data_IF_873838091918
#
_entry.id   IF_873838091918
#
_cell.length_a   1.000
_cell.length_b   1.000
_cell.length_c   1.000
_cell.angle_alpha   90.00
_cell.angle_beta   90.00
_cell.angle_gamma   90.00
#
_symmetry.space_group_name_H-M   'P 1'
#
loop_
_entity.id
_entity.type
_entity.pdbx_description
1 polymer ?
#
# COMPACT_ATOMS: atom_id res chain seq x y z
N UNK A 1 -17.37 43.87 79.10
CA UNK A 1 -16.85 42.84 78.59
C UNK A 1 -17.86 42.22 77.87
N UNK A 2 -17.95 42.19 77.26
CA UNK A 2 -18.48 41.34 75.96
C UNK A 2 -18.84 39.52 76.46
N UNK A 3 -19.76 38.79 76.05
CA UNK A 3 -19.92 37.65 76.63
C UNK A 3 -19.98 36.82 75.45
N UNK A 4 -19.63 35.78 74.91
CA UNK A 4 -19.47 35.15 73.49
C UNK A 4 -20.86 33.89 74.15
N UNK A 5 -21.72 34.51 73.65
CA UNK A 5 -23.19 33.23 73.66
C UNK A 5 -22.63 32.44 72.11
N UNK A 6 -22.56 32.25 71.75
CA UNK A 6 -21.91 30.96 70.89
C UNK A 6 -21.08 30.18 71.45
N UNK A 7 -19.62 30.81 72.07
CA UNK A 7 -18.91 29.72 72.55
C UNK A 7 -19.49 28.87 74.13
N UNK A 8 -20.34 29.90 74.53
CA UNK A 8 -20.95 29.73 76.20
C UNK A 8 -22.40 29.00 75.88
N UNK A 9 -22.90 28.54 74.29
CA UNK A 9 -24.05 27.79 74.26
C UNK A 9 -25.19 28.37 74.91
N UNK A 10 -25.27 29.84 75.05
CA UNK A 10 -26.23 30.63 75.82
C UNK A 10 -27.50 31.85 74.41
N UNK A 11 -26.84 30.98 73.41
CA UNK A 11 -27.65 31.44 72.29
C UNK A 11 -28.97 30.44 71.34
N UNK A 12 -30.14 31.28 71.12
CA UNK A 12 -31.35 30.65 70.93
C UNK A 12 -31.46 29.99 70.00
N UNK A 13 -30.20 29.88 68.18
CA UNK A 13 -30.37 29.46 67.27
C UNK A 13 -30.77 27.90 67.14
N UNK A 14 -31.49 28.05 65.67
CA UNK A 14 -32.02 26.55 65.39
C UNK A 14 -30.78 25.66 65.12
N UNK A 15 -31.06 24.69 64.96
CA UNK A 15 -29.79 23.58 64.51
C UNK A 15 -29.20 23.60 63.18
N UNK A 16 -30.12 24.63 62.34
CA UNK A 16 -30.05 24.74 61.04
C UNK A 16 -29.44 26.13 60.82
N UNK A 17 -28.81 26.64 61.61
CA UNK A 17 -28.50 28.29 61.76
C UNK A 17 -26.86 28.22 62.40
N UNK A 18 -26.44 29.37 62.17
CA UNK A 18 -25.08 29.23 62.94
C UNK A 18 -25.21 30.55 63.83
N UNK A 19 -24.23 30.53 64.81
CA UNK A 19 -24.59 31.60 65.40
C UNK A 19 -23.22 32.38 65.46
N UNK A 20 -23.14 33.54 65.24
CA UNK A 20 -22.39 34.72 65.26
C UNK A 20 -22.45 35.79 66.24
N UNK A 21 -21.43 35.74 66.70
CA UNK A 21 -21.16 36.48 68.27
C UNK A 21 -21.08 38.11 67.51
N UNK A 22 -21.91 38.47 68.36
CA UNK A 22 -21.56 40.36 68.05
C UNK A 22 -21.36 40.83 69.31
N UNK A 23 -20.95 42.20 69.30
CA UNK A 23 -20.21 43.33 70.31
C UNK A 23 -21.95 43.54 70.88
N UNK A 24 -22.04 42.51 72.38
CA UNK A 24 -23.10 42.96 73.47
C UNK A 24 -24.66 41.72 72.73
N UNK A 25 -24.13 41.11 71.77
CA UNK A 25 -25.67 40.30 71.31
C UNK A 25 -25.09 38.94 70.46
N UNK A 26 -25.83 38.20 70.17
CA UNK A 26 -25.32 37.92 69.16
C UNK A 26 -26.68 37.52 68.27
N UNK A 27 -26.15 36.74 66.69
CA UNK A 27 -27.37 36.63 65.79
C UNK A 27 -26.96 35.39 65.29
N UNK A 28 -28.09 34.95 64.59
CA UNK A 28 -28.74 33.47 64.25
C UNK A 28 -28.49 33.76 62.45
N UNK A 29 -27.71 33.15 61.44
CA UNK A 29 -27.42 33.34 60.21
C UNK A 29 -27.79 32.15 59.75
N UNK A 30 -28.48 31.98 58.76
CA UNK A 30 -28.27 31.06 57.71
C UNK A 30 -26.88 30.14 57.42
N UNK A 31 -26.21 28.85 57.20
CA UNK A 31 -24.77 28.83 56.73
C UNK A 31 -24.54 29.21 55.28
N UNK A 32 -23.56 29.71 55.04
CA UNK A 32 -23.25 29.96 53.10
C UNK A 32 -24.26 29.14 52.54
N UNK A 33 -24.59 29.53 51.86
CA UNK A 33 -25.57 29.10 50.40
C UNK A 33 -26.76 28.27 50.68
N UNK A 34 -27.46 28.91 52.17
CA UNK A 34 -28.46 28.78 52.33
C UNK A 34 -29.53 30.13 52.90
N UNK A 35 -30.22 30.20 52.56
CA UNK A 35 -31.86 31.01 52.43
C UNK A 35 -32.25 31.39 53.41
N UNK A 36 -32.83 32.12 54.27
CA UNK A 36 -33.70 32.17 55.34
C UNK A 36 -35.56 32.20 54.49
N UNK A 37 -36.27 30.83 54.53
CA UNK A 37 -37.33 31.03 54.12
C UNK A 37 -38.40 30.36 55.34
N UNK A 38 -38.83 31.57 55.90
CA UNK A 38 -39.96 31.19 57.12
C UNK A 38 -38.69 31.46 58.34
N UNK A 39 -39.05 30.60 59.11
CA UNK A 39 -37.61 30.31 60.35
C UNK A 39 -36.80 29.13 59.94
N UNK A 40 -36.96 28.38 58.78
CA UNK A 40 -35.75 27.48 58.13
C UNK A 40 -34.69 28.11 57.34
N UNK A 41 -33.58 27.40 57.12
CA UNK A 41 -32.90 27.79 56.25
C UNK A 41 -32.81 26.88 55.25
N UNK A 42 -32.88 27.34 53.99
CA UNK A 42 -33.21 26.27 52.62
C UNK A 42 -32.02 26.61 51.62
N UNK A 43 -31.54 25.98 51.32
CA UNK A 43 -30.69 25.47 50.44
C UNK A 43 -30.61 26.50 49.18
N UNK A 44 -30.16 27.41 48.71
CA UNK A 44 -30.24 28.59 47.72
C UNK A 44 -29.94 27.71 46.13
N UNK A 45 -30.89 27.37 45.43
CA UNK A 45 -30.71 26.82 44.10
C UNK A 45 -30.22 27.44 43.10
N UNK A 46 -28.50 27.45 43.10
CA UNK A 46 -27.80 28.31 42.15
C UNK A 46 -28.05 28.32 40.60
N UNK A 47 -28.28 26.72 40.12
CA UNK A 47 -28.80 26.83 39.30
C UNK A 47 -30.30 27.39 38.32
N UNK A 48 -30.39 27.49 39.05
CA UNK A 48 -32.03 28.64 39.28
C UNK A 48 -31.52 30.43 38.53
N UNK A 49 -30.11 30.54 38.92
CA UNK A 49 -29.46 32.24 39.11
C UNK A 49 -28.56 32.27 38.07
N UNK A 50 -27.99 33.59 37.67
CA UNK A 50 -26.86 33.63 36.76
C UNK A 50 -25.96 33.42 37.98
N UNK A 51 -24.51 32.77 38.13
CA UNK A 51 -24.33 32.65 36.04
C UNK A 51 -25.25 31.24 35.82
N UNK A 52 -25.17 31.04 34.73
CA UNK A 52 -25.80 29.24 34.15
C UNK A 52 -24.49 28.63 33.98
N UNK A 53 -24.30 27.74 34.06
CA UNK A 53 -23.43 26.71 33.18
C UNK A 53 -23.40 26.96 31.88
N UNK A 54 -22.69 25.84 30.89
CA UNK A 54 -22.52 25.92 29.88
C UNK A 54 -23.39 24.74 29.28
N UNK A 55 -23.14 24.02 30.43
CA UNK A 55 -23.84 22.56 29.83
C UNK A 55 -25.10 22.13 30.76
N UNK A 56 -24.55 21.42 31.84
CA UNK A 56 -25.49 21.02 33.41
C UNK A 56 -25.04 21.75 34.10
N UNK A 57 -25.70 22.03 35.27
CA UNK A 57 -26.13 22.44 36.45
C UNK A 57 -26.31 21.27 37.81
N UNK A 58 -25.73 20.87 38.50
CA UNK A 58 -26.42 20.59 39.48
C UNK A 58 -25.75 20.93 40.97
N UNK A 59 -27.51 21.29 41.51
CA UNK A 59 -27.23 21.76 42.43
C UNK A 59 -26.61 20.63 43.64
N UNK A 60 -26.32 20.86 44.85
CA UNK A 60 -25.88 20.47 46.13
C UNK A 60 -26.27 21.64 47.50
N UNK A 61 -26.28 20.82 48.14
CA UNK A 61 -26.49 21.35 49.43
C UNK A 61 -25.48 22.35 50.23
N UNK A 62 -25.74 23.82 49.87
CA UNK A 62 -24.87 24.60 50.12
C UNK A 62 -23.70 25.09 48.80
N UNK A 63 -24.13 24.37 48.03
CA UNK A 63 -23.47 25.24 46.96
C UNK A 63 -23.84 24.75 45.61
N UNK A 64 -23.30 24.39 44.65
CA UNK A 64 -23.72 24.22 43.20
C UNK A 64 -22.03 23.67 42.20
N UNK A 65 -22.24 22.85 41.56
CA UNK A 65 -21.65 22.95 40.30
C UNK A 65 -21.49 22.47 38.75
N UNK A 66 -20.56 22.83 38.17
CA UNK A 66 -21.43 22.52 36.38
C UNK A 66 -20.74 21.19 36.53
N UNK A 67 -21.21 20.69 35.20
CA UNK A 67 -21.25 19.37 34.59
C UNK A 67 -21.03 19.76 33.09
N UNK A 68 -19.89 19.15 32.45
CA UNK A 68 -19.71 19.06 31.04
C UNK A 68 -20.34 17.22 30.23
N UNK A 69 -20.63 17.80 29.46
CA UNK A 69 -21.10 16.47 28.53
C UNK A 69 -19.82 15.82 28.11
N UNK A 70 -20.25 14.84 27.59
CA UNK A 70 -18.97 13.64 27.41
C UNK A 70 -17.95 14.60 26.18
N UNK A 71 -17.03 14.39 25.67
CA UNK A 71 -16.24 15.08 24.93
C UNK A 71 -15.70 16.89 25.02
N UNK A 72 -16.15 16.89 26.68
CA UNK A 72 -15.75 18.35 26.91
C UNK A 72 -15.00 18.38 28.58
N UNK A 73 -14.50 19.73 28.63
CA UNK A 73 -13.61 19.28 29.75
C UNK A 73 -14.16 21.03 30.24
N UNK A 74 -14.42 20.87 32.08
CA UNK A 74 -14.50 21.93 32.56
C UNK A 74 -13.60 23.06 32.53
N UNK A 75 -13.57 24.41 32.15
CA UNK A 75 -12.52 25.42 31.78
C UNK A 75 -12.39 26.05 33.59
N UNK A 76 -10.86 26.91 33.75
CA UNK A 76 -10.72 27.17 35.19
C UNK A 76 -11.83 28.22 35.77
N UNK A 77 -12.87 28.64 34.93
CA UNK A 77 -13.51 29.29 35.53
C UNK A 77 -15.12 28.66 36.01
N UNK A 78 -14.94 27.28 35.95
CA UNK A 78 -15.71 26.05 36.49
C UNK A 78 -17.42 26.51 36.02
N UNK A 79 -17.48 27.20 35.06
CA UNK A 79 -18.97 27.46 34.11
C UNK A 79 -18.99 26.79 32.52
N UNK A 80 -17.82 27.21 32.14
CA UNK A 80 -17.66 27.12 31.04
C UNK A 80 -16.99 25.86 30.30
N UNK A 81 -17.85 24.64 29.95
CA UNK A 81 -17.45 23.47 28.92
C UNK A 81 -16.38 24.38 27.66
N UNK A 82 -15.53 23.34 27.72
CA UNK A 82 -13.90 23.02 26.53
C UNK A 82 -14.25 22.39 25.50
N UNK A 83 -14.48 21.92 24.22
CA UNK A 83 -14.27 20.58 23.69
C UNK A 83 -12.76 20.16 24.17
N UNK A 84 -12.59 19.10 24.26
CA UNK A 84 -11.13 18.07 24.32
C UNK A 84 -10.75 18.13 22.89
N UNK A 85 -9.66 18.13 22.42
CA UNK A 85 -8.92 18.05 21.28
C UNK A 85 -8.32 16.89 21.60
N UNK A 86 -9.24 15.50 20.77
CA UNK A 86 -8.40 14.23 21.41
C UNK A 86 -7.18 13.86 20.25
N UNK A 87 -7.17 14.87 19.30
CA UNK A 87 -6.19 14.43 18.45
C UNK A 87 -4.83 15.10 18.93
N UNK A 88 -4.56 16.03 19.92
CA UNK A 88 -3.82 16.93 20.63
C UNK A 88 -3.05 15.99 21.45
N UNK A 89 -4.18 15.21 22.28
CA UNK A 89 -3.02 14.46 23.89
C UNK A 89 -2.96 14.06 23.47
N UNK A 90 -3.65 12.85 22.66
CA UNK A 90 -3.14 10.81 22.28
C UNK A 90 -3.99 10.92 21.23
N UNK A 91 -3.38 11.33 19.90
CA UNK A 91 -4.43 10.59 18.61
C UNK A 91 -4.91 9.51 19.07
N UNK A 92 -6.33 9.34 18.67
CA UNK A 92 -7.02 8.02 19.00
C UNK A 92 -6.78 7.34 17.33
N UNK A 93 -6.78 8.07 16.27
CA UNK A 93 -6.78 7.10 15.05
C UNK A 93 -5.04 7.06 14.85
N UNK A 94 -5.49 5.66 13.81
CA UNK A 94 -4.25 5.14 13.47
C UNK A 94 -3.19 5.97 12.12
N UNK A 95 -4.16 6.96 11.61
CA UNK A 95 -3.99 8.16 10.63
C UNK A 95 -3.58 9.25 10.93
N UNK A 96 -5.28 9.79 9.97
CA UNK A 96 -5.49 11.04 10.38
C UNK A 96 -6.82 11.25 10.96
N UNK A 97 -6.65 12.70 11.85
CA UNK A 97 -7.38 12.81 12.83
C UNK A 97 -8.23 14.14 12.65
N UNK A 98 -8.74 14.38 12.80
CA UNK A 98 -9.82 15.50 12.53
C UNK A 98 -10.76 15.71 13.72
N UNK A 99 -10.39 16.86 15.07
CA UNK A 99 -11.21 17.50 15.90
C UNK A 99 -12.59 17.99 15.69
N UNK A 100 -13.46 17.74 16.16
CA UNK A 100 -14.74 18.11 15.66
C UNK A 100 -15.63 18.49 17.47
N UNK A 101 -16.56 19.35 17.54
CA UNK A 101 -17.30 19.46 18.57
C UNK A 101 -18.09 18.00 19.43
N UNK A 102 -17.50 18.11 20.93
CA UNK A 102 -17.84 16.59 21.28
C UNK A 102 -16.88 15.28 20.68
N UNK A 103 -16.35 15.66 19.82
CA UNK A 103 -15.68 14.03 19.92
C UNK A 103 -14.30 14.00 18.62
N UNK A 104 -13.89 13.02 18.13
CA UNK A 104 -13.20 13.18 16.58
C UNK A 104 -13.59 12.30 15.61
N UNK A 105 -13.04 12.78 14.76
CA UNK A 105 -13.10 11.98 12.95
C UNK A 105 -12.09 11.12 12.98
N UNK A 106 -12.05 9.86 12.45
CA UNK A 106 -10.57 9.34 12.19
C UNK A 106 -10.60 9.31 10.10
N UNK A 107 -10.16 9.72 9.59
CA UNK A 107 -9.75 9.28 8.33
C UNK A 107 -8.19 8.49 7.79
N UNK A 108 -8.52 8.00 6.91
CA UNK A 108 -7.33 7.01 6.18
C UNK A 108 -6.96 7.64 5.13
N UNK A 109 -5.56 7.69 4.63
CA UNK A 109 -4.87 8.16 3.54
C UNK A 109 -5.13 7.14 2.16
N UNK A 110 -5.02 7.64 1.05
CA UNK A 110 -5.10 7.02 -0.18
C UNK A 110 -4.44 5.97 -0.20
N UNK A 111 -5.31 4.44 -0.09
CA UNK A 111 -5.34 3.32 -0.78
C UNK A 111 -5.88 2.54 0.61
N UNK A 112 -5.90 3.30 1.67
CA UNK A 112 -6.96 2.84 2.99
C UNK A 112 -8.27 2.77 2.71
N UNK A 113 -9.12 1.57 3.95
CA UNK A 113 -10.56 2.07 4.03
C UNK A 113 -10.67 1.52 5.75
N UNK A 114 -11.48 2.85 5.96
CA UNK A 114 -11.55 2.70 7.72
C UNK A 114 -12.41 1.62 7.94
N UNK A 115 -11.90 0.94 9.16
CA UNK A 115 -12.03 -0.11 9.04
C UNK A 115 -13.46 0.37 10.41
N UNK A 116 -14.25 -0.55 11.04
CA UNK A 116 -15.85 -0.97 11.32
C UNK A 116 -15.25 -0.12 12.69
N UNK A 117 -14.57 -0.09 13.63
CA UNK A 117 -13.97 0.57 14.73
C UNK A 117 -14.01 2.08 14.59
N UNK A 118 -13.99 2.59 13.36
CA UNK A 118 -13.89 3.60 12.56
C UNK A 118 -12.77 4.67 13.53
N UNK A 119 -11.81 4.09 14.04
CA UNK A 119 -10.26 4.27 14.28
C UNK A 119 -8.71 3.99 13.89
N UNK A 120 -9.04 2.28 13.10
CA UNK A 120 -8.15 1.61 12.47
C UNK A 120 -8.47 1.64 10.95
N UNK A 121 -7.05 1.57 9.89
CA UNK A 121 -6.95 1.70 8.84
C UNK A 121 -6.62 0.57 8.17
N UNK A 122 -7.63 -0.03 7.17
CA UNK A 122 -7.09 -1.61 6.88
C UNK A 122 -6.84 -1.10 5.39
N UNK A 123 -5.07 -1.99 5.15
CA UNK A 123 -4.97 -1.63 3.51
C UNK A 123 -6.01 -2.42 2.27
N UNK A 124 -6.15 -1.40 1.15
CA UNK A 124 -7.00 -1.66 0.53
C UNK A 124 -6.39 -2.51 -0.65
N UNK A 125 -6.62 -3.98 -0.89
CA UNK A 125 -6.36 -5.20 -1.28
C UNK A 125 -6.65 -4.81 -3.05
N UNK A 126 -6.28 -3.63 -3.66
CA UNK A 126 -6.79 -3.69 -4.96
C UNK A 126 -6.58 -5.06 -5.86
N UNK A 127 -5.22 -5.76 -5.67
CA UNK A 127 -5.23 -6.80 -6.30
C UNK A 127 -6.60 -8.07 -6.23
N UNK A 128 -7.10 -8.08 -4.97
CA UNK A 128 -8.28 -8.91 -4.72
C UNK A 128 -9.76 -8.07 -5.11
N UNK A 129 -9.87 -6.47 -5.78
CA UNK A 129 -10.76 -5.82 -5.99
C UNK A 129 -10.65 -5.97 -7.27
N UNK A 130 -9.70 -6.26 -8.51
CA UNK A 130 -9.99 -6.39 -10.05
C UNK A 130 -8.79 -7.35 -10.61
N UNK A 131 -9.32 -8.47 -11.00
CA UNK A 131 -7.87 -9.29 -11.52
C UNK A 131 -7.42 -8.68 -13.02
N UNK A 132 -7.68 -7.55 -13.43
CA UNK A 132 -7.40 -7.01 -14.67
C UNK A 132 -6.78 -5.60 -14.46
N UNK A 133 -6.22 -5.72 -13.04
CA UNK A 133 -5.76 -4.10 -12.96
C UNK A 133 -4.07 -4.46 -13.56
N UNK A 134 -3.39 -5.58 -13.75
CA UNK A 134 -2.07 -5.29 -13.84
C UNK A 134 -2.41 -6.48 -14.91
N UNK A 135 -1.27 -6.59 -16.24
CA UNK A 135 -1.34 -7.36 -17.20
C UNK A 135 -0.46 -9.30 -16.80
N UNK A 136 0.03 -8.89 -15.54
CA UNK A 136 1.09 -10.28 -15.72
C UNK A 136 0.28 -10.66 -14.01
N UNK A 137 1.36 -9.57 -13.33
CA UNK A 137 0.93 -10.48 -11.67
C UNK A 137 0.84 -8.74 -10.60
N UNK A 138 0.00 -8.89 -10.05
CA UNK A 138 -0.13 -7.63 -8.99
C UNK A 138 0.43 -8.20 -7.86
N UNK A 139 0.94 -7.48 -6.85
CA UNK A 139 1.07 -7.31 -5.50
C UNK A 139 0.67 -5.78 -4.62
N UNK A 140 0.36 -6.55 -3.72
CA UNK A 140 -0.73 -6.06 -2.70
C UNK A 140 0.84 -5.15 -2.56
N UNK A 141 0.63 -3.64 -1.72
CA UNK A 141 1.48 -2.95 -0.42
C UNK A 141 0.70 -2.61 -0.39
N UNK A 142 1.35 -1.84 1.06
CA UNK A 142 0.67 -0.70 2.11
C UNK A 142 0.36 0.60 1.44
N UNK A 143 -0.67 0.93 0.69
CA UNK A 143 -1.20 2.16 0.56
C UNK A 143 -1.39 2.10 -0.92
N UNK A 144 -0.63 1.30 -2.13
CA UNK A 144 -1.11 1.09 -2.64
C UNK A 144 -0.69 -0.44 -3.66
N UNK A 145 -0.77 -0.80 -4.91
CA UNK A 145 -0.04 -2.30 -5.44
C UNK A 145 0.83 -1.64 -6.31
N UNK A 146 1.46 -2.71 -6.40
CA UNK A 146 2.78 -2.66 -7.85
C UNK A 146 2.44 -4.00 -9.08
N UNK A 147 2.21 -3.71 -10.02
CA UNK A 147 2.35 -4.95 -11.41
C UNK A 147 3.44 -5.22 -11.35
N UNK A 148 4.02 -6.53 -11.13
CA UNK A 148 5.46 -7.48 -11.90
C UNK A 148 5.38 -8.10 -12.69
N UNK A 149 6.22 -7.44 -13.78
CA UNK A 149 6.42 -8.44 -15.39
C UNK A 149 7.20 -9.74 -15.55
N UNK A 150 7.21 -10.78 -15.78
CA UNK A 150 7.95 -11.92 -15.95
C UNK A 150 9.76 -11.23 -16.22
N UNK A 151 10.41 -12.23 -16.40
CA UNK A 151 11.83 -11.76 -16.81
C UNK A 151 11.64 -11.13 -18.22
N UNK A 152 12.35 -10.48 -18.29
CA UNK A 152 12.96 -10.04 -19.89
C UNK A 152 11.73 -9.01 -20.05
N UNK A 153 11.28 -8.47 -18.82
CA UNK A 153 9.81 -7.63 -19.33
C UNK A 153 10.05 -6.42 -18.09
N UNK A 154 10.07 -5.13 -18.95
CA UNK A 154 9.42 -4.14 -18.44
C UNK A 154 7.85 -3.38 -17.86
N UNK A 155 7.77 -2.58 -17.03
CA UNK A 155 6.37 -2.41 -16.59
C UNK A 155 6.13 -0.85 -17.37
N UNK A 156 4.83 -0.53 -18.15
CA UNK A 156 4.94 0.26 -18.50
C UNK A 156 3.44 1.02 -18.40
N UNK A 157 3.34 2.50 -18.44
CA UNK A 157 2.22 2.69 -17.43
C UNK A 157 1.94 2.08 -16.85
N UNK A 158 2.60 1.55 -15.65
CA UNK A 158 2.18 0.98 -14.41
C UNK A 158 1.61 -0.39 -14.11
N UNK A 159 1.21 -0.94 -15.43
CA UNK A 159 0.43 -1.50 -15.63
C UNK A 159 0.59 -3.51 -16.50
N UNK A 160 1.04 -2.65 -17.65
CA UNK A 160 1.75 -3.45 -18.96
C UNK A 160 2.89 -3.83 -19.12
N UNK A 161 3.09 -5.06 -19.49
CA UNK A 161 4.56 -5.52 -19.53
C UNK A 161 4.64 -5.56 -20.91
N UNK A 162 6.08 -5.00 -21.25
CA UNK A 162 6.42 -4.82 -22.67
C UNK A 162 7.87 -5.39 -22.79
N UNK A 163 8.14 -5.95 -23.66
CA UNK A 163 9.48 -6.66 -24.24
C UNK A 163 10.77 -5.83 -23.68
N UNK A 164 11.61 -6.12 -22.95
CA UNK A 164 13.39 -5.45 -23.07
C UNK A 164 13.97 -5.85 -24.30
N UNK A 165 14.49 -4.79 -24.98
CA UNK A 165 15.13 -4.85 -25.82
C UNK A 165 17.05 -5.30 -25.23
N UNK A 166 16.78 -6.62 -24.91
CA UNK A 166 18.51 -6.37 -24.39
C UNK A 166 19.49 -6.55 -25.32
N UNK A 167 19.14 -6.11 -26.51
CA UNK A 167 20.16 -6.25 -27.81
C UNK A 167 20.45 -4.43 -28.06
N UNK A 168 19.52 -3.42 -27.05
CA UNK A 168 20.03 -2.13 -27.61
C UNK A 168 20.44 -1.51 -25.96
N UNK A 169 20.04 -2.36 -24.60
CA UNK A 169 20.35 -1.93 -23.51
C UNK A 169 21.54 -2.54 -22.46
N UNK A 170 21.48 -3.80 -22.87
CA UNK A 170 22.67 -4.58 -22.21
C UNK A 170 23.97 -5.15 -23.42
N UNK A 171 23.63 -5.15 -24.27
CA UNK A 171 24.22 -6.10 -25.45
C UNK A 171 25.89 -6.49 -25.24
N UNK A 172 25.29 -7.87 -24.44
CA UNK A 172 26.42 -8.21 -23.45
C UNK A 172 26.81 -9.47 -25.06
N UNK A 173 27.13 -9.79 -26.22
CA UNK A 173 27.37 -10.56 -27.03
C UNK A 173 28.73 -10.12 -27.34
N UNK A 174 29.37 -11.37 -27.80
CA UNK A 174 30.84 -10.84 -28.27
C UNK A 174 30.97 -9.85 -29.43
N UNK A 175 32.18 -9.54 -29.63
CA UNK A 175 32.73 -8.61 -30.45
C UNK A 175 32.08 -9.75 -32.03
N UNK A 176 32.53 -10.84 -31.95
CA UNK A 176 31.97 -11.53 -33.34
C UNK A 176 31.16 -12.38 -33.36
N UNK A 177 29.87 -11.60 -32.52
CA UNK A 177 28.54 -12.14 -32.22
C UNK A 177 27.42 -11.10 -32.97
N UNK A 178 26.23 -11.53 -33.11
CA UNK A 178 25.38 -10.90 -33.82
C UNK A 178 24.02 -10.61 -32.47
N UNK A 179 23.81 -9.92 -31.85
CA UNK A 179 22.69 -9.86 -31.17
C UNK A 179 21.04 -10.04 -31.56
N UNK A 180 20.29 -10.80 -31.13
CA UNK A 180 19.12 -10.53 -31.55
C UNK A 180 17.77 -11.19 -30.85
N UNK A 181 17.15 -10.02 -30.55
CA UNK A 181 16.16 -9.80 -29.93
C UNK A 181 14.79 -10.57 -29.59
N UNK A 182 13.91 -11.70 -28.95
CA UNK A 182 12.78 -11.82 -28.78
C UNK A 182 12.03 -11.33 -27.69
N UNK A 183 10.93 -12.23 -27.56
CA UNK A 183 10.02 -11.95 -26.49
C UNK A 183 10.18 -12.90 -24.93
N UNK A 184 10.78 -12.20 -24.20
CA UNK A 184 11.52 -12.26 -22.88
C UNK A 184 12.78 -12.86 -23.11
N UNK A 185 13.73 -12.39 -23.66
CA UNK A 185 15.30 -11.87 -23.74
C UNK A 185 15.72 -11.90 -25.12
N UNK A 186 17.43 -12.35 -25.15
CA UNK A 186 17.94 -12.21 -26.70
C UNK A 186 18.80 -13.38 -26.41
N UNK A 187 19.23 -13.48 -27.80
CA UNK A 187 20.25 -14.36 -28.29
C UNK A 187 21.47 -14.07 -28.78
N UNK A 188 22.64 -14.13 -28.52
CA UNK A 188 24.06 -13.87 -29.39
C UNK A 188 23.82 -15.43 -30.52
N UNK A 189 24.34 -14.97 -31.81
CA UNK A 189 24.69 -15.68 -32.90
C UNK A 189 25.85 -15.15 -33.51
N UNK A 190 27.08 -16.13 -33.48
CA UNK A 190 28.18 -16.02 -34.60
C UNK A 190 27.86 -15.57 -35.67
N UNK A 191 28.76 -14.34 -36.02
CA UNK A 191 28.63 -13.42 -36.81
C UNK A 191 29.11 -14.42 -38.47
N UNK A 192 30.23 -15.34 -37.82
CA UNK A 192 30.14 -16.71 -38.68
C UNK A 192 29.85 -17.94 -38.34
N UNK A 193 28.91 -18.14 -38.59
CA UNK A 193 28.53 -19.71 -38.17
C UNK A 193 29.15 -20.69 -39.41
N UNK A 194 30.20 -20.46 -39.75
CA UNK A 194 31.04 -21.20 -40.36
C UNK A 194 32.23 -22.45 -39.65
N UNK A 195 32.25 -23.22 -39.62
CA UNK A 195 33.21 -23.95 -38.45
C UNK A 195 34.55 -23.94 -39.41
N UNK A 196 35.43 -23.87 -39.41
CA UNK A 196 36.88 -24.14 -40.03
C UNK A 196 37.12 -25.60 -40.57
N UNK A 197 37.13 -25.40 -41.63
CA UNK A 197 37.87 -25.07 -42.72
C UNK A 197 36.76 -24.02 -43.90
N UNK A 198 35.99 -24.01 -43.39
CA UNK A 198 34.42 -23.26 -44.26
C UNK A 198 34.80 -21.66 -44.33
N UNK A 199 34.72 -21.29 -45.40
CA UNK A 199 34.25 -19.66 -45.57
C UNK A 199 33.08 -19.61 -45.59
N UNK A 200 32.74 -18.26 -44.92
CA UNK A 200 31.52 -17.64 -45.26
C UNK A 200 31.12 -17.19 -46.45
N UNK A 201 30.01 -17.50 -47.56
CA UNK A 201 30.27 -16.55 -48.69
C UNK A 201 28.64 -15.72 -48.40
N UNK A 202 28.40 -14.59 -49.39
CA UNK A 202 27.69 -13.67 -49.35
C UNK A 202 26.31 -14.16 -49.31
N UNK A 203 25.96 -15.34 -49.52
CA UNK A 203 24.72 -15.95 -49.53
C UNK A 203 24.42 -17.12 -48.49
N UNK A 204 24.54 -16.64 -47.08
CA UNK A 204 24.50 -17.35 -45.90
C UNK A 204 25.12 -19.00 -46.08
N UNK A 205 25.69 -19.14 -47.55
CA UNK A 205 26.57 -19.97 -47.35
C UNK A 205 28.23 -20.44 -46.76
N UNK A 206 28.26 -21.54 -45.90
CA UNK A 206 29.78 -21.94 -45.80
C UNK A 206 30.08 -22.96 -47.03
N UNK A 207 31.25 -22.94 -47.37
CA UNK A 207 31.80 -23.38 -48.71
C UNK A 207 33.26 -23.84 -48.34
N UNK A 208 33.48 -25.34 -48.18
CA UNK A 208 34.48 -25.56 -48.15
C UNK A 208 35.85 -25.44 -49.30
N UNK A 209 36.74 -24.22 -49.26
CA UNK A 209 37.45 -23.90 -50.44
C UNK A 209 38.31 -25.24 -50.93
N UNK A 210 38.10 -25.30 -52.48
CA UNK A 210 39.11 -26.62 -53.50
C UNK A 210 40.53 -26.67 -52.81
N UNK A 211 41.08 -25.28 -52.51
CA UNK A 211 42.23 -24.90 -51.75
C UNK A 211 42.64 -25.64 -50.74
N UNK A 212 42.24 -25.88 -50.31
CA UNK A 212 42.33 -26.68 -48.48
C UNK A 212 42.19 -28.03 -49.04
N UNK A 213 43.67 -28.68 -48.22
CA UNK A 213 43.07 -30.46 -48.52
C UNK A 213 42.17 -30.84 -47.90
N UNK A 214 42.09 -30.83 -46.42
CA UNK A 214 41.22 -31.12 -45.47
C UNK A 214 39.50 -31.21 -45.98
N UNK A 215 39.19 -30.37 -47.21
CA UNK A 215 37.95 -29.95 -47.62
C UNK A 215 37.88 -31.44 -48.68
N UNK A 216 38.15 -32.17 -48.79
CA UNK A 216 38.30 -33.01 -49.81
C UNK A 216 37.69 -34.15 -49.56
N UNK A 217 37.76 -34.39 -48.36
CA UNK A 217 37.08 -35.57 -47.58
C UNK A 217 35.43 -34.84 -47.17
N UNK A 218 35.18 -33.97 -47.06
CA UNK A 218 34.26 -32.73 -46.14
C UNK A 218 32.82 -32.62 -47.51
N UNK A 219 31.86 -32.34 -46.75
CA UNK A 219 30.78 -31.88 -47.49
C UNK A 219 31.33 -29.91 -48.25
N UNK A 220 31.10 -30.77 -49.65
CA UNK A 220 31.54 -29.10 -50.05
C UNK A 220 30.73 -27.65 -50.07
N UNK A 221 29.19 -27.62 -49.40
CA UNK A 221 28.76 -26.42 -48.73
C UNK A 221 27.80 -27.18 -47.83
N UNK A 222 27.61 -26.18 -46.19
CA UNK A 222 26.93 -26.18 -45.51
C UNK A 222 25.89 -24.99 -45.56
N UNK A 223 24.34 -24.61 -44.91
CA UNK A 223 23.89 -23.72 -45.11
C UNK A 223 23.44 -23.96 -43.60
N UNK A 224 23.42 -22.61 -42.85
CA UNK A 224 22.76 -22.39 -41.73
C UNK A 224 21.86 -21.33 -41.83
N UNK A 225 20.29 -22.53 -42.00
CA UNK A 225 19.34 -21.27 -42.24
C UNK A 225 18.93 -21.57 -40.66
N UNK A 226 18.41 -20.24 -40.00
CA UNK A 226 17.86 -20.17 -38.63
C UNK A 226 16.60 -20.68 -39.03
N UNK A 227 15.92 -21.54 -37.93
CA UNK A 227 14.24 -21.32 -37.63
C UNK A 227 14.31 -21.05 -36.70
N UNK A 228 13.12 -20.06 -36.15
CA UNK A 228 12.63 -19.10 -35.08
C UNK A 228 11.17 -19.85 -34.54
N UNK A 229 11.51 -20.27 -33.51
CA UNK A 229 9.83 -21.19 -32.83
C UNK A 229 9.45 -20.21 -31.82
N UNK A 230 8.35 -19.96 -31.23
CA UNK A 230 7.68 -19.66 -30.16
C UNK A 230 7.76 -20.00 -29.24
N UNK A 231 8.24 -19.25 -27.90
CA UNK A 231 8.44 -19.86 -26.70
C UNK A 231 6.96 -20.58 -26.00
N UNK A 232 5.88 -20.54 -26.39
CA UNK A 232 4.61 -20.72 -26.41
C UNK A 232 4.29 -22.45 -26.92
N UNK A 233 5.23 -22.67 -27.34
CA UNK A 233 4.92 -24.35 -28.56
C UNK A 233 6.10 -25.21 -28.12
N UNK A 234 5.10 -26.52 -28.23
CA UNK A 234 6.34 -27.86 -27.82
C UNK A 234 6.69 -28.10 -29.31
N UNK A 235 8.30 -28.48 -29.37
CA UNK A 235 8.91 -28.52 -30.51
C UNK A 235 8.85 -30.36 -31.01
N UNK A 236 8.64 -30.95 -31.72
CA UNK A 236 8.43 -32.13 -32.12
C UNK A 236 10.04 -32.48 -32.04
N UNK A 237 10.60 -34.12 -31.71
CA UNK A 237 12.09 -34.66 -31.69
C UNK A 237 12.91 -35.15 -32.96
N UNK A 238 12.06 -34.62 -33.99
CA UNK A 238 12.65 -35.50 -35.68
C UNK A 238 12.85 -34.75 -36.68
N UNK A 239 13.32 -33.07 -35.96
CA UNK A 239 13.19 -32.23 -36.86
C UNK A 239 14.55 -32.24 -38.76
N UNK A 240 15.31 -33.36 -38.25
CA UNK A 240 16.52 -33.44 -39.33
C UNK A 240 17.32 -35.56 -39.14
N UNK A 241 16.85 -35.89 -39.69
CA UNK A 241 18.38 -36.81 -40.56
C UNK A 241 18.50 -37.49 -42.07
N UNK A 242 19.47 -37.39 -42.43
CA UNK A 242 19.66 -36.93 -43.41
C UNK A 242 20.80 -38.27 -44.00
N UNK A 243 20.47 -39.31 -44.93
CA UNK A 243 21.82 -40.69 -45.30
C UNK A 243 21.55 -40.47 -46.82
N UNK A 244 22.91 -40.42 -47.21
CA UNK A 244 22.56 -40.78 -48.56
C UNK A 244 22.93 -41.88 -48.81
N UNK A 245 22.21 -42.52 -49.70
CA UNK A 245 22.83 -43.99 -49.97
C UNK A 245 23.56 -44.60 -51.34
N UNK A 246 23.46 -43.91 -52.19
CA UNK A 246 24.04 -43.14 -53.47
C UNK A 246 25.64 -42.45 -54.15
N UNK A 247 26.66 -43.47 -53.97
CA UNK A 247 27.27 -42.74 -54.16
C UNK A 247 28.51 -42.42 -55.42
N UNK A 248 28.02 -41.44 -56.52
CA UNK A 248 28.56 -41.98 -57.77
C UNK A 248 30.05 -40.41 -57.54
N UNK A 249 31.10 -41.04 -58.09
CA UNK A 249 31.85 -39.86 -58.41
C UNK A 249 32.04 -38.64 -59.14
N UNK A 250 32.37 -37.81 -58.10
CA UNK A 250 32.43 -36.21 -58.66
C UNK A 250 31.12 -35.98 -59.16
N UNK A 251 29.53 -36.39 -58.39
CA UNK A 251 28.35 -35.42 -58.66
C UNK A 251 28.16 -34.79 -57.00
N UNK A 252 27.59 -33.77 -57.19
CA UNK A 252 26.88 -32.88 -56.07
C UNK A 252 25.24 -33.21 -55.84
N UNK A 253 25.24 -33.37 -54.68
CA UNK A 253 23.25 -33.52 -54.38
C UNK A 253 22.96 -32.27 -53.88
N UNK A 254 22.34 -31.76 -54.02
CA UNK A 254 21.36 -30.65 -53.64
C UNK A 254 19.67 -30.96 -53.23
N UNK A 255 19.80 -30.63 -52.41
CA UNK A 255 18.51 -30.69 -51.61
C UNK A 255 17.75 -29.68 -51.02
N UNK A 256 16.22 -29.07 -51.79
CA UNK A 256 15.95 -27.98 -51.04
C UNK A 256 14.32 -28.74 -50.51
N UNK A 257 14.12 -28.41 -49.62
CA UNK A 257 13.13 -29.03 -48.81
C UNK A 257 11.36 -27.62 -49.44
N UNK A 258 11.11 -28.14 -49.85
CA UNK A 258 9.28 -27.40 -50.62
C UNK A 258 8.27 -27.38 -49.80
N UNK A 259 7.99 -28.22 -48.66
CA UNK A 259 6.71 -28.17 -47.50
C UNK A 259 6.95 -29.18 -46.82
N UNK A 260 6.44 -29.32 -45.55
CA UNK A 260 6.67 -30.51 -44.57
C UNK A 260 5.28 -30.50 -44.20
N UNK A 261 4.39 -31.83 -43.78
CA UNK A 261 3.88 -32.29 -42.88
C UNK A 261 3.48 -32.26 -41.45
N UNK A 262 2.35 -32.78 -41.02
CA UNK A 262 2.05 -33.27 -39.32
C UNK A 262 2.82 -34.52 -38.67
N UNK A 263 3.88 -34.96 -39.28
CA UNK A 263 3.96 -36.52 -38.95
C UNK A 263 5.36 -36.37 -39.59
N UNK A 264 6.33 -35.22 -39.77
CA UNK A 264 7.42 -35.28 -39.81
C UNK A 264 7.97 -35.52 -41.27
N UNK A 265 7.26 -35.43 -42.00
CA UNK A 265 7.34 -36.17 -43.98
C UNK A 265 8.01 -34.54 -44.58
N UNK A 266 9.01 -34.43 -45.20
CA UNK A 266 9.63 -33.07 -45.86
C UNK A 266 9.39 -33.97 -47.53
N UNK A 267 8.81 -32.56 -48.04
CA UNK A 267 8.73 -33.00 -49.88
C UNK A 267 9.99 -32.33 -50.26
N UNK A 268 11.18 -32.81 -50.79
CA UNK A 268 12.53 -32.46 -51.23
C UNK A 268 12.31 -32.49 -52.80
N UNK A 269 12.42 -31.18 -53.03
CA UNK A 269 13.09 -31.19 -55.30
C UNK A 269 14.35 -31.59 -54.78
#
# INVERSE_FOLDING_TARGET
KDIDECATGTHDCRADQVCVNLRGSFSCQCPPGYQKRGEQCVDIDECTLPPYCHHRCVNTPGSYYCQCNAGFQLASNNHTCVDINECDANNPCAQQCYNILGSFICQCNPGFELSSDRINCEDTDECRTSSYICQYQCVNEPGKFSCVCPEGYQVVGGRTCQDINECETTNECREDEICWNYHGGFRCYPRNPCQEPYVLTSENRCVCPVSNAICRELPYSVVYKYMSIRSDRTVPSDIFQIQATTIYPNTINTFRIKSGNENGEFYLR
#
